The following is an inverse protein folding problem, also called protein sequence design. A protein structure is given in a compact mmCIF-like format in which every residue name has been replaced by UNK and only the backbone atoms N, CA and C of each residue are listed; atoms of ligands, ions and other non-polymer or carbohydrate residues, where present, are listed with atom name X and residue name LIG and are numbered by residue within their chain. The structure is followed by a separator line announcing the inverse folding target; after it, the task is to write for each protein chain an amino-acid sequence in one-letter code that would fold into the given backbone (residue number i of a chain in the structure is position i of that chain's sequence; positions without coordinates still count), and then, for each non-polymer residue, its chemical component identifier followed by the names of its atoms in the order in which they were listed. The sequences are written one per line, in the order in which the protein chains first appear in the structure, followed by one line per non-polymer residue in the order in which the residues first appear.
data_IF_755413445984
#
_entry.id   IF_755413445984
#
_cell.length_a   1.000
_cell.length_b   1.000
_cell.length_c   1.000
_cell.angle_alpha   90.00
_cell.angle_beta   90.00
_cell.angle_gamma   90.00
#
_symmetry.space_group_name_H-M   'P 1'
#
loop_
_entity.id
_entity.type
_entity.pdbx_description
1 polymer ?
#
# COMPACT_ATOMS: atom_id res chain seq x y z
N UNK A 1 33.50 3.16 -4.34
CA UNK A 1 32.31 2.17 -4.33
C UNK A 1 31.24 2.69 -4.68
N UNK A 2 30.60 1.63 -5.22
CA UNK A 2 29.19 1.70 -5.95
C UNK A 2 28.28 1.01 -4.17
N UNK A 3 27.27 1.94 -4.28
CA UNK A 3 26.61 2.14 -3.16
C UNK A 3 25.20 1.04 -3.62
N UNK A 4 25.48 -0.02 -4.01
CA UNK A 4 24.18 -0.81 -4.85
C UNK A 4 24.72 -1.90 -4.00
N UNK A 5 23.38 -2.09 -2.88
CA UNK A 5 23.23 -3.25 -2.24
C UNK A 5 22.38 -4.63 -2.92
N UNK A 6 23.09 -5.89 -3.10
CA UNK A 6 22.76 -6.66 -4.09
C UNK A 6 21.79 -7.04 -3.11
N UNK A 7 20.09 -7.65 -3.52
CA UNK A 7 19.36 -8.46 -3.19
C UNK A 7 19.37 -7.83 -1.40
N UNK A 8 18.43 -6.23 -1.99
CA UNK A 8 18.04 -6.03 -0.32
C UNK A 8 17.25 -6.46 0.27
N UNK A 9 17.38 -7.05 1.45
CA UNK A 9 16.10 -7.87 2.56
C UNK A 9 15.19 -6.46 3.07
N UNK A 10 14.96 -5.63 2.30
CA UNK A 10 13.93 -4.70 2.85
C UNK A 10 13.17 -3.65 1.83
N UNK A 11 11.68 -3.59 2.00
CA UNK A 11 11.03 -2.79 0.89
C UNK A 11 11.02 -1.47 0.81
N UNK A 12 10.34 -0.89 0.10
CA UNK A 12 10.51 0.40 -0.22
C UNK A 12 9.77 0.83 1.35
N UNK A 13 9.42 2.55 1.06
CA UNK A 13 8.84 3.48 1.77
C UNK A 13 7.10 3.15 2.50
N UNK A 14 6.62 2.80 1.21
CA UNK A 14 5.66 2.24 1.22
C UNK A 14 5.55 0.94 2.25
N UNK A 15 5.94 -0.06 2.01
CA UNK A 15 6.07 -1.31 2.53
C UNK A 15 6.73 -0.83 3.97
N UNK A 16 7.33 0.14 4.40
CA UNK A 16 7.60 0.34 5.72
C UNK A 16 6.55 0.71 6.25
N UNK A 17 5.69 1.63 5.85
CA UNK A 17 4.50 2.48 6.58
C UNK A 17 4.01 1.33 6.52
N UNK A 18 3.49 0.15 5.58
CA UNK A 18 2.13 -0.84 5.59
C UNK A 18 2.63 -1.76 6.82
N UNK A 19 3.43 -1.75 6.85
CA UNK A 19 3.90 -3.05 7.83
C UNK A 19 3.60 -2.32 9.43
N UNK A 20 3.98 -0.73 9.66
CA UNK A 20 3.72 -0.49 10.85
C UNK A 20 2.29 -0.45 10.89
N UNK A 21 1.44 0.11 10.22
CA UNK A 21 0.02 0.16 10.48
C UNK A 21 -0.21 -0.94 10.64
N UNK A 22 -0.33 -1.84 9.78
CA UNK A 22 -0.08 -2.86 9.96
C UNK A 22 -0.55 -3.80 11.16
N UNK A 23 0.84 -3.30 11.94
CA UNK A 23 0.46 -3.88 13.29
C UNK A 23 -0.84 -3.02 14.11
N UNK A 24 -1.41 -1.77 13.77
CA UNK A 24 -2.19 -1.18 14.73
C UNK A 24 -4.26 -2.09 14.01
N UNK A 25 -5.20 -2.44 14.82
CA UNK A 25 -5.93 -2.83 14.52
C UNK A 25 -7.34 -1.88 13.54
N UNK A 26 -7.62 -2.02 12.82
CA UNK A 26 -8.47 -0.98 12.48
C UNK A 26 -8.42 0.13 11.89
N UNK A 27 -7.04 -0.03 11.36
CA UNK A 27 -6.90 1.28 10.47
C UNK A 27 -6.06 0.16 8.57
N UNK A 28 -7.02 1.39 7.84
CA UNK A 28 -7.33 0.42 6.84
C UNK A 28 -5.92 2.27 5.67
N UNK A 29 -4.92 1.53 5.47
CA UNK A 29 -4.24 1.91 4.33
C UNK A 29 -4.75 2.09 3.22
N UNK A 30 -4.70 3.54 2.32
CA UNK A 30 -4.91 3.60 0.82
C UNK A 30 -4.02 3.92 0.27
N UNK A 31 -3.34 3.22 -0.97
CA UNK A 31 -1.99 3.26 -1.74
C UNK A 31 -2.44 4.58 -2.89
N UNK A 32 -2.26 5.80 -3.02
CA UNK A 32 -2.05 6.22 -4.11
C UNK A 32 -0.80 6.39 -5.13
N UNK A 33 -0.87 5.05 -5.75
CA UNK A 33 0.20 4.84 -5.93
C UNK A 33 -0.08 3.71 -7.42
N UNK A 34 0.92 3.26 -8.41
CA UNK A 34 0.43 2.61 -8.81
C UNK A 34 0.40 0.73 -8.77
N UNK A 35 -0.56 0.03 -9.60
CA UNK A 35 -1.43 -1.18 -9.38
C UNK A 35 -0.49 -2.43 -8.65
N UNK A 36 1.25 -2.39 -8.57
CA UNK A 36 2.23 -3.23 -8.32
C UNK A 36 2.06 -2.99 -6.96
N UNK A 37 2.42 -2.04 -6.48
CA UNK A 37 2.75 -1.55 -5.05
C UNK A 37 1.99 -2.25 -4.28
N UNK A 38 0.66 -2.75 -4.34
CA UNK A 38 -0.22 -3.49 -2.82
C UNK A 38 0.27 -4.92 -2.48
N UNK A 39 0.56 -5.59 -4.18
CA UNK A 39 1.19 -6.98 -4.15
C UNK A 39 3.05 -6.90 -3.83
N UNK A 40 3.71 -5.91 -3.70
CA UNK A 40 4.78 -6.13 -3.90
C UNK A 40 5.34 -5.68 -2.39
N UNK A 41 4.84 -4.68 -1.62
CA UNK A 41 4.38 -4.67 -0.32
C UNK A 41 3.68 -5.59 0.88
N UNK A 42 3.11 -6.64 0.35
CA UNK A 42 2.53 -7.71 1.05
C UNK A 42 3.85 -8.89 0.57
N UNK A 43 3.88 -8.94 -0.33
CA UNK A 43 5.05 -9.88 -0.39
C UNK A 43 6.64 -9.82 0.20
N UNK A 44 6.49 -8.41 0.29
CA UNK A 44 7.74 -8.18 1.27
C UNK A 44 7.41 -8.69 2.84
N UNK A 45 6.20 -8.61 3.65
CA UNK A 45 5.43 -8.98 4.56
C UNK A 45 5.45 -10.36 4.96
N UNK A 46 5.03 -11.23 3.97
CA UNK A 46 5.33 -12.35 4.22
C UNK A 46 6.33 -13.26 4.04
N UNK A 47 7.50 -12.90 2.87
CA UNK A 47 8.74 -13.54 2.46
C UNK A 47 10.10 -13.08 3.66
N UNK A 48 9.69 -12.11 4.21
CA UNK A 48 11.16 -11.87 4.64
C UNK A 48 10.57 -10.97 6.09
N UNK A 49 9.05 -11.28 6.88
CA UNK A 49 9.27 -10.91 8.01
C UNK A 49 8.76 -12.33 8.69
N UNK A 50 9.05 -13.11 9.06
CA UNK A 50 9.21 -14.66 9.51
C UNK A 50 7.87 -15.15 9.43
N UNK A 51 7.45 -14.70 8.35
CA UNK A 51 5.71 -15.41 8.25
C UNK A 51 4.77 -15.16 8.86
N UNK A 52 4.72 -13.69 8.93
CA UNK A 52 3.44 -12.30 9.59
C UNK A 52 2.46 -12.61 9.29
N UNK A 53 1.17 -12.78 10.16
CA UNK A 53 -0.16 -12.86 9.36
C UNK A 53 -0.54 -11.41 9.13
N UNK A 54 -1.43 -11.35 7.53
CA UNK A 54 -2.01 -10.54 7.13
C UNK A 54 -2.77 -9.74 8.05
N UNK A 55 -2.53 -8.61 8.22
CA UNK A 55 -3.19 -7.75 9.15
C UNK A 55 -4.76 -7.32 8.82
N UNK A 56 -5.23 -6.39 9.14
CA UNK A 56 -6.96 -6.14 8.96
C UNK A 56 -7.12 -5.55 7.52
N UNK A 57 -6.18 -5.27 6.69
CA UNK A 57 -6.53 -5.00 5.49
C UNK A 57 -5.05 -5.50 4.96
N UNK A 58 -4.88 -6.29 4.08
CA UNK A 58 -3.31 -6.50 3.19
C UNK A 58 -3.73 -7.23 2.14
N UNK A 59 -2.61 -7.40 1.08
CA UNK A 59 -2.49 -7.97 -0.27
C UNK A 59 -3.40 -6.80 -1.27
N UNK A 60 -3.92 -7.73 -1.91
CA UNK A 60 -5.02 -7.02 -2.65
C UNK A 60 -6.20 -6.37 -2.39
N UNK A 61 -6.50 -6.94 -1.11
CA UNK A 61 -7.30 -6.17 -0.04
C UNK A 61 -7.43 -4.65 0.11
N UNK A 62 -5.53 -4.18 -0.14
CA UNK A 62 -5.42 -2.67 0.27
C UNK A 62 -6.75 -1.94 -0.67
N UNK A 63 -7.32 -0.94 -0.89
CA UNK A 63 -7.53 0.10 -1.40
C UNK A 63 -6.25 0.79 -2.20
N UNK A 64 -6.63 0.91 -3.39
CA UNK A 64 -4.93 2.01 -4.37
C UNK A 64 -5.91 2.54 -5.87
N UNK A 65 -5.54 3.45 -5.69
CA UNK A 65 -5.35 4.42 -7.06
C UNK A 65 -5.12 3.82 -8.04
N UNK A 66 -4.47 2.64 -8.12
CA UNK A 66 -3.90 2.16 -9.43
C UNK A 66 -3.80 3.19 -10.45
N UNK A 67 -2.75 4.02 -10.37
CA UNK A 67 -2.35 4.65 -11.49
C UNK A 67 -2.06 4.42 -12.75
N UNK A 68 -1.86 4.72 -14.03
CA UNK A 68 -2.07 3.72 -15.12
C UNK A 68 -1.31 5.58 -16.10
N UNK A 69 -1.03 5.72 -17.29
CA UNK A 69 -0.27 6.72 -18.32
C UNK A 69 -1.30 7.55 -18.07
N UNK A 70 -2.48 7.48 -17.78
CA UNK A 70 -3.64 9.10 -17.82
C UNK A 70 -3.85 9.89 -17.02
N UNK A 71 -3.21 9.13 -15.24
CA UNK A 71 -2.87 9.72 -14.14
C UNK A 71 -1.50 10.38 -14.09
N UNK A 72 -0.50 9.72 -15.17
CA UNK A 72 0.97 10.99 -15.25
C UNK A 72 0.53 11.97 -15.99
N UNK A 73 0.00 11.45 -17.06
CA UNK A 73 -0.31 13.20 -17.49
C UNK A 73 -1.42 13.87 -17.01
N UNK A 74 -2.54 13.69 -16.85
CA UNK A 74 -3.62 14.30 -15.95
C UNK A 74 -3.93 14.73 -14.58
N UNK A 75 -2.81 14.08 -13.81
CA UNK A 75 -2.54 13.65 -12.51
C UNK A 75 -3.96 13.05 -12.02
N UNK A 76 -3.77 12.57 -10.73
CA UNK A 76 -4.36 11.08 -9.92
C UNK A 76 -5.69 11.64 -9.20
N UNK A 77 -6.05 12.92 -9.07
CA UNK A 77 -6.46 13.80 -8.04
C UNK A 77 -8.37 13.01 -7.43
N UNK A 78 -8.94 12.86 -9.01
CA UNK A 78 -9.99 12.47 -9.51
C UNK A 78 -10.24 10.86 -9.21
N UNK A 79 -9.09 10.33 -9.60
CA UNK A 79 -8.99 9.03 -9.30
C UNK A 79 -8.96 8.06 -7.65
N UNK A 80 -7.85 8.85 -7.08
CA UNK A 80 -7.68 9.22 -5.53
C UNK A 80 -9.35 9.39 -4.94
N UNK A 81 -9.88 10.41 -5.36
CA UNK A 81 -11.10 10.63 -4.33
C UNK A 81 -12.24 9.59 -4.79
N UNK A 82 -12.57 9.21 -5.99
CA UNK A 82 -13.15 8.01 -6.03
C UNK A 82 -12.62 6.83 -5.30
N UNK A 83 -11.37 6.47 -5.37
CA UNK A 83 -10.96 4.95 -4.63
C UNK A 83 -10.65 5.37 -2.88
N UNK A 84 -10.68 6.25 -2.55
CA UNK A 84 -11.34 7.07 -1.12
C UNK A 84 -12.46 6.96 -1.13
N UNK A 85 -13.35 7.09 -1.82
CA UNK A 85 -15.04 7.32 -1.72
C UNK A 85 -15.14 5.55 -1.04
N UNK A 86 -15.05 4.85 -2.22
CA UNK A 86 -15.09 3.44 -2.06
C UNK A 86 -14.61 2.93 -1.23
N UNK A 87 -13.34 2.98 -0.73
CA UNK A 87 -12.78 2.55 0.02
C UNK A 87 -13.64 2.79 1.95
N UNK A 88 -13.90 4.14 2.13
CA UNK A 88 -14.76 4.69 3.15
C UNK A 88 -16.20 3.69 3.14
N UNK A 89 -16.89 3.65 2.01
CA UNK A 89 -17.85 2.95 1.78
C UNK A 89 -18.42 1.44 1.71
N UNK A 90 -16.75 0.99 2.11
CA UNK A 90 -17.08 -1.11 2.08
C UNK A 90 -16.03 -1.30 2.85
N UNK A 91 -15.25 -0.69 3.62
CA UNK A 91 -14.27 -0.94 4.49
C UNK A 91 -14.12 -0.56 5.78
N UNK A 92 -15.05 -1.22 6.53
CA UNK A 92 -15.13 -0.84 8.51
C UNK A 92 -13.86 -0.75 8.84
N UNK A 93 -13.32 0.52 8.51
CA UNK A 93 -12.06 1.33 9.57
C UNK A 93 -12.12 2.26 10.07
N UNK A 94 -11.48 2.41 11.23
CA UNK A 94 -11.70 3.19 12.23
C UNK A 94 -11.10 4.66 11.64
N UNK A 95 -9.91 4.40 10.96
CA UNK A 95 -8.92 5.68 10.28
C UNK A 95 -8.62 5.36 9.01
N UNK A 96 -8.31 6.42 8.02
CA UNK A 96 -7.54 5.95 6.39
C UNK A 96 -6.47 6.92 6.42
N UNK A 97 -5.41 5.92 5.98
CA UNK A 97 -3.97 6.71 6.10
C UNK A 97 -4.04 6.70 4.07
N UNK A 98 -3.70 7.86 3.59
CA UNK A 98 -3.60 7.70 2.01
C UNK A 98 -2.03 8.15 1.93
N UNK A 99 -1.54 7.23 1.25
CA UNK A 99 0.22 6.69 1.30
C UNK A 99 0.83 6.93 0.04
N UNK A 100 1.76 7.26 -0.40
CA UNK A 100 2.66 7.30 -1.78
C UNK A 100 3.74 6.66 -2.10
#
# INVERSE_FOLDING_TARGET
MSAITENPRGGCVLAGINSNLSAIGGVCPVFHSGPGCCLQTSASEQGQSGGKNAGFVSGSSIPCSNMLEKEVVFGGTNKLRTTVQGAVDIIDAKTFFILT
#
